data_IF_402688755856
#
_entry.id   IF_402688755856
#
_cell.length_a   1.000
_cell.length_b   1.000
_cell.length_c   1.000
_cell.angle_alpha   90.00
_cell.angle_beta   90.00
_cell.angle_gamma   90.00
#
_symmetry.space_group_name_H-M   'P 1'
#
loop_
_entity.id
_entity.type
_entity.pdbx_description
1 polymer ?
#
# COMPACT_ATOMS: atom_id res chain seq x y z
N UNK A 1 14.45 -7.11 10.39
CA UNK A 1 14.71 -6.43 9.12
C UNK A 1 13.68 -7.24 7.86
N UNK A 2 12.61 -7.11 7.26
CA UNK A 2 11.45 -7.08 6.09
C UNK A 2 12.29 -6.97 5.43
N UNK A 3 12.96 -6.85 4.52
CA UNK A 3 13.34 -6.17 3.22
C UNK A 3 12.61 -6.25 2.48
N UNK A 4 11.83 -4.89 2.02
CA UNK A 4 11.04 -4.55 0.82
C UNK A 4 11.21 -5.31 -0.24
N UNK A 5 10.91 -7.30 -0.02
CA UNK A 5 10.91 -7.83 -0.99
C UNK A 5 11.25 -7.43 -2.59
N UNK A 6 12.12 -7.81 -2.93
CA UNK A 6 12.14 -8.22 -4.71
C UNK A 6 10.91 -8.36 -5.17
N UNK A 7 9.66 -9.12 -4.64
CA UNK A 7 8.66 -8.61 -4.89
C UNK A 7 7.58 -7.66 -5.04
N UNK A 8 8.00 -6.92 -4.45
CA UNK A 8 7.41 -5.33 -4.92
C UNK A 8 7.81 -4.94 -5.77
N UNK A 9 9.32 -4.95 -6.19
CA UNK A 9 9.30 -4.58 -7.33
C UNK A 9 8.81 -5.11 -8.68
N UNK A 10 8.63 -6.65 -8.41
CA UNK A 10 7.98 -7.60 -9.27
C UNK A 10 6.43 -7.07 -9.86
N UNK A 11 6.07 -6.42 -8.65
CA UNK A 11 4.69 -6.24 -8.72
C UNK A 11 4.26 -5.28 -9.41
N UNK A 12 5.15 -4.41 -9.09
CA UNK A 12 4.74 -2.98 -9.84
C UNK A 12 5.76 -3.15 -11.72
N UNK A 13 6.23 -4.21 -12.02
CA UNK A 13 6.97 -3.83 -13.10
C UNK A 13 6.17 -4.68 -14.32
N UNK A 14 5.17 -5.16 -14.28
CA UNK A 14 3.77 -4.90 -14.81
C UNK A 14 3.33 -3.88 -15.34
N UNK A 15 4.54 -2.80 -15.64
CA UNK A 15 4.01 -1.49 -16.03
C UNK A 15 4.39 -1.20 -17.67
N UNK A 16 3.65 -1.52 -18.30
CA UNK A 16 3.43 -0.80 -19.73
C UNK A 16 5.05 -0.13 -20.30
N UNK A 17 5.25 -1.16 -21.31
CA UNK A 17 6.66 -0.96 -22.09
C UNK A 17 7.59 1.01 -22.00
N UNK A 18 6.51 1.23 -21.39
CA UNK A 18 6.97 3.12 -21.62
C UNK A 18 7.85 2.94 -20.40
N UNK A 19 7.88 2.68 -19.40
CA UNK A 19 8.52 2.77 -17.90
C UNK A 19 9.67 1.67 -18.24
N UNK A 20 10.69 1.50 -18.77
CA UNK A 20 11.84 0.86 -18.43
C UNK A 20 12.60 1.29 -17.44
N UNK A 21 13.72 0.35 -16.80
CA UNK A 21 14.28 0.63 -15.55
C UNK A 21 15.09 2.12 -15.79
N UNK A 22 15.51 1.69 -17.21
CA UNK A 22 16.69 3.28 -17.23
C UNK A 22 16.05 4.57 -17.05
N UNK A 23 14.40 4.33 -17.87
CA UNK A 23 13.41 5.96 -17.44
C UNK A 23 13.13 5.86 -16.71
N UNK A 24 13.13 4.82 -15.59
CA UNK A 24 12.49 5.41 -14.03
C UNK A 24 13.37 5.68 -13.35
N UNK A 25 14.98 5.28 -13.58
CA UNK A 25 15.89 5.47 -12.52
C UNK A 25 16.22 7.90 -13.31
N UNK A 26 15.78 8.14 -14.27
CA UNK A 26 16.25 9.50 -14.60
C UNK A 26 14.32 10.57 -13.98
N UNK A 27 13.43 9.86 -13.68
CA UNK A 27 12.48 10.65 -13.01
C UNK A 27 12.77 10.89 -11.47
N UNK A 28 12.26 11.83 -10.96
CA UNK A 28 11.81 12.45 -9.79
C UNK A 28 10.16 11.97 -9.53
N UNK A 29 10.92 11.27 -7.97
CA UNK A 29 9.33 10.71 -7.27
C UNK A 29 8.83 11.42 -5.79
N UNK A 30 7.98 11.26 -5.16
CA UNK A 30 7.47 11.15 -4.17
C UNK A 30 6.58 10.56 -3.97
N UNK A 31 6.78 9.72 -2.27
CA UNK A 31 5.57 9.14 -1.50
C UNK A 31 5.16 9.78 -0.54
N UNK A 32 3.94 9.81 -0.60
CA UNK A 32 3.00 11.16 0.44
C UNK A 32 2.43 10.40 1.43
N UNK A 33 2.99 9.54 1.77
CA UNK A 33 2.13 8.56 3.06
C UNK A 33 2.29 6.98 3.72
N UNK A 34 4.35 7.33 3.60
CA UNK A 34 4.41 6.07 4.55
C UNK A 34 4.17 5.64 5.14
N UNK A 35 4.25 6.56 6.04
CA UNK A 35 4.17 6.04 7.53
C UNK A 35 2.48 5.00 7.49
N UNK A 36 1.78 5.49 6.47
CA UNK A 36 0.40 4.68 6.47
C UNK A 36 0.54 2.66 6.47
N UNK A 37 2.56 2.38 6.14
CA UNK A 37 2.95 1.05 5.74
C UNK A 37 3.41 0.74 6.40
N UNK A 38 4.51 1.44 7.25
CA UNK A 38 5.45 1.83 7.59
C UNK A 38 5.60 1.71 8.85
N UNK A 39 5.47 0.66 9.91
CA UNK A 39 5.92 0.32 11.33
C UNK A 39 7.54 0.58 11.97
N UNK A 40 8.22 1.70 11.14
CA UNK A 40 9.77 1.35 11.55
C UNK A 40 10.56 0.35 11.23
N UNK A 41 9.38 -0.46 10.16
CA UNK A 41 10.31 -1.88 9.80
C UNK A 41 10.82 -1.80 7.92
N UNK A 42 10.51 -1.05 7.52
CA UNK A 42 10.78 -0.99 5.91
C UNK A 42 12.09 -0.48 5.92
N UNK A 43 12.82 -1.51 4.64
CA UNK A 43 13.71 -0.70 4.35
C UNK A 43 13.47 0.11 3.04
N UNK A 44 14.02 0.90 2.87
CA UNK A 44 12.75 1.74 1.31
C UNK A 44 14.59 1.96 0.17
N UNK A 45 15.78 1.31 0.70
CA UNK A 45 16.98 1.34 -0.30
C UNK A 45 16.81 0.94 -1.69
N UNK A 46 15.66 -0.66 -1.73
CA UNK A 46 15.55 -0.69 -3.07
C UNK A 46 14.62 -0.10 -3.95
N UNK A 47 13.45 0.68 -3.37
CA UNK A 47 12.70 1.97 -3.72
C UNK A 47 13.74 3.03 -4.33
N UNK A 48 14.23 3.45 -3.70
CA UNK A 48 15.48 4.66 -3.89
C UNK A 48 16.32 4.26 -4.98
N UNK A 49 16.57 2.95 -5.31
CA UNK A 49 17.60 2.76 -6.39
C UNK A 49 16.77 2.77 -7.88
N UNK A 50 15.19 3.22 -7.22
CA UNK A 50 14.44 3.46 -8.62
C UNK A 50 14.29 4.36 -9.03
N UNK A 51 14.42 5.53 -8.63
CA UNK A 51 14.41 6.90 -9.55
C UNK A 51 15.69 7.60 -9.12
N UNK A 52 15.73 8.54 -9.55
CA UNK A 52 16.83 9.77 -9.78
C UNK A 52 16.96 10.12 -8.35
N UNK A 53 15.42 10.65 -7.45
CA UNK A 53 15.10 11.21 -6.98
C UNK A 53 14.04 10.78 -5.99
N UNK A 54 14.02 10.23 -4.46
CA UNK A 54 12.43 10.12 -4.12
C UNK A 54 12.66 10.71 -2.97
N UNK A 55 11.83 11.55 -2.48
CA UNK A 55 11.12 11.90 -1.51
C UNK A 55 10.36 11.30 -0.76
N UNK A 56 10.44 10.93 0.46
CA UNK A 56 9.59 10.06 1.64
C UNK A 56 8.56 11.41 2.74
N UNK A 57 7.53 11.39 2.76
CA UNK A 57 6.53 12.02 3.39
C UNK A 57 6.12 10.97 4.51
N UNK A 58 6.11 10.92 5.58
CA UNK A 58 5.24 10.34 6.59
C UNK A 58 3.82 10.21 6.58
N UNK A 59 2.79 11.09 6.23
CA UNK A 59 2.33 12.08 6.16
C UNK A 59 2.15 12.75 5.12
N UNK A 60 0.57 12.66 4.40
CA UNK A 60 0.56 14.11 3.45
C UNK A 60 -0.86 14.78 4.05
N UNK A 61 -0.80 16.02 4.40
CA UNK A 61 -2.15 16.66 4.48
C UNK A 61 -2.76 17.13 2.76
N UNK A 62 -4.77 17.24 2.63
CA UNK A 62 -4.66 17.49 1.45
C UNK A 62 -4.34 18.69 0.78
N UNK A 63 -3.78 19.99 1.47
CA UNK A 63 -3.49 21.40 1.18
C UNK A 63 -1.93 20.97 0.73
N UNK A 64 -1.14 20.07 0.75
CA UNK A 64 0.12 19.80 0.91
C UNK A 64 0.75 19.00 -0.59
N UNK A 65 -0.50 18.77 -1.25
CA UNK A 65 -0.28 17.51 -1.76
C UNK A 65 0.25 18.18 -3.28
N UNK A 66 -0.46 19.17 -3.86
CA UNK A 66 -0.21 19.98 -5.21
C UNK A 66 1.57 20.04 -5.03
N UNK A 67 1.52 20.94 -3.81
CA UNK A 67 3.19 21.55 -3.26
C UNK A 67 4.09 20.36 -3.31
N UNK A 68 3.51 18.94 -2.90
CA UNK A 68 4.70 18.03 -2.92
C UNK A 68 4.96 17.16 -4.05
N UNK A 69 3.96 17.40 -5.34
CA UNK A 69 4.21 16.67 -6.62
C UNK A 69 4.04 17.67 -7.53
N UNK A 70 4.57 19.04 -7.18
CA UNK A 70 4.81 19.82 -8.27
C UNK A 70 6.35 19.93 -8.63
N UNK A 71 6.78 19.11 -8.37
CA UNK A 71 8.51 19.04 -8.47
C UNK A 71 9.11 17.38 -9.02
N UNK A 72 7.95 16.83 -9.06
CA UNK A 72 7.70 15.17 -9.41
C UNK A 72 7.25 14.84 -11.05
N UNK A 73 7.96 13.58 -11.04
CA UNK A 73 6.84 12.81 -12.35
C UNK A 73 6.16 11.84 -11.96
N UNK A 74 6.55 11.29 -10.69
CA UNK A 74 6.19 9.98 -10.17
C UNK A 74 5.24 10.27 -9.00
N UNK A 75 4.23 9.95 -8.37
CA UNK A 75 3.52 9.76 -7.06
C UNK A 75 3.43 8.35 -6.67
N UNK A 76 3.95 8.37 -5.54
CA UNK A 76 3.52 7.00 -4.85
C UNK A 76 2.63 7.28 -3.45
N UNK A 77 1.75 6.34 -3.63
CA UNK A 77 0.69 7.10 -2.23
C UNK A 77 -0.40 5.78 -2.41
N UNK A 78 -0.74 5.36 -0.49
CA UNK A 78 -1.23 4.47 -0.13
C UNK A 78 -2.83 4.73 -0.02
N UNK A 79 -3.18 6.03 0.59
CA UNK A 79 -4.62 6.59 1.13
C UNK A 79 -4.62 8.26 0.28
N UNK A 80 -3.91 8.74 0.36
CA UNK A 80 -3.54 10.64 0.69
C UNK A 80 -4.44 10.65 -1.26
N UNK A 81 -5.45 10.71 -1.33
CA UNK A 81 -6.58 11.78 -2.39
C UNK A 81 -6.04 12.45 -3.52
N UNK A 82 -5.66 12.21 -4.93
CA UNK A 82 -5.64 12.42 -5.96
C UNK A 82 -6.09 12.89 -6.97
N UNK A 83 -7.59 13.83 -6.59
CA UNK A 83 -8.27 13.74 -7.62
C UNK A 83 -8.40 15.21 -8.92
N UNK A 84 -9.30 14.86 -9.92
CA UNK A 84 -9.38 15.89 -11.04
C UNK A 84 -8.44 16.90 -11.18
N UNK A 85 -9.03 18.03 -10.25
CA UNK A 85 -8.43 19.22 -9.81
C UNK A 85 -7.07 19.08 -9.51
N UNK A 86 -6.53 18.30 -8.39
CA UNK A 86 -4.80 17.98 -8.25
C UNK A 86 -4.57 17.57 -9.56
N UNK A 87 -4.30 16.56 -10.16
CA UNK A 87 -4.28 16.24 -11.37
C UNK A 87 -3.72 17.10 -12.34
N UNK A 88 -5.01 18.13 -12.50
CA UNK A 88 -5.05 19.09 -13.82
C UNK A 88 -3.82 20.31 -13.16
N UNK A 89 -3.64 20.31 -11.81
CA UNK A 89 -2.53 21.29 -11.48
C UNK A 89 -0.97 20.57 -11.82
N UNK A 90 -0.82 19.35 -12.20
CA UNK A 90 0.06 18.67 -12.34
C UNK A 90 0.75 17.99 -13.30
N UNK A 91 1.25 19.14 -14.44
CA UNK A 91 1.10 18.55 -15.97
C UNK A 91 2.46 17.94 -15.86
N UNK A 92 3.56 17.97 -15.24
CA UNK A 92 4.82 17.21 -15.65
C UNK A 92 4.62 15.74 -15.21
N UNK A 93 2.93 15.43 -13.90
CA UNK A 93 2.69 14.03 -13.60
C UNK A 93 2.61 12.90 -14.78
N UNK A 94 3.17 11.85 -14.72
CA UNK A 94 3.56 10.74 -15.42
C UNK A 94 3.41 9.37 -15.11
N UNK A 95 3.11 8.85 -13.71
CA UNK A 95 3.02 8.21 -13.21
C UNK A 95 2.58 8.55 -11.68
N UNK A 96 1.13 7.70 -11.49
CA UNK A 96 0.39 7.21 -9.90
C UNK A 96 1.14 5.70 -9.66
N UNK A 97 1.68 5.77 -8.47
CA UNK A 97 1.89 3.87 -8.19
C UNK A 97 0.85 4.26 -6.82
N UNK A 98 -0.09 3.38 -6.83
CA UNK A 98 -1.05 2.91 -5.64
C UNK A 98 0.11 1.86 -4.96
N UNK A 99 0.60 1.86 -3.46
CA UNK A 99 0.87 0.94 -2.70
C UNK A 99 -0.12 -0.13 -2.04
N UNK A 100 -1.34 0.28 -2.65
CA UNK A 100 -2.70 -0.76 -2.47
C UNK A 100 -3.02 -1.57 -3.35
N UNK A 101 -4.49 -2.44 -2.97
CA UNK A 101 -5.13 -2.69 -4.25
C UNK A 101 -6.34 -1.82 -4.88
N UNK A 102 -6.95 -1.19 -3.85
CA UNK A 102 -8.12 -0.23 -4.06
C UNK A 102 -7.07 1.06 -4.80
N UNK A 103 -7.99 1.75 -6.16
CA UNK A 103 -7.81 2.78 -6.31
C UNK A 103 -8.46 4.02 -6.43
N UNK A 104 -9.43 3.68 -5.39
CA UNK A 104 -10.81 5.02 -5.05
C UNK A 104 -10.06 6.12 -5.30
N UNK A 105 -8.80 6.41 -4.23
CA UNK A 105 -8.14 7.81 -4.12
C UNK A 105 -7.21 8.19 -5.13
N UNK A 106 -7.91 7.91 -6.43
CA UNK A 106 -6.82 8.31 -7.67
C UNK A 106 -8.20 8.68 -8.53
N UNK A 107 -8.50 9.56 -9.14
CA UNK A 107 -9.24 9.82 -10.62
C UNK A 107 -8.89 9.43 -11.66
N UNK A 108 -9.42 8.49 -11.71
CA UNK A 108 -8.51 7.39 -13.11
C UNK A 108 -9.06 8.05 -14.45
N UNK A 109 -10.27 8.52 -14.67
CA UNK A 109 -10.64 9.30 -15.58
C UNK A 109 -10.18 10.03 -16.08
N UNK A 110 -9.32 11.09 -14.88
CA UNK A 110 -8.33 12.50 -15.07
C UNK A 110 -7.26 12.27 -15.38
N UNK A 111 -6.19 11.27 -14.53
CA UNK A 111 -5.30 10.69 -15.40
C UNK A 111 -5.38 9.84 -16.70
N UNK A 112 -6.08 9.25 -16.99
CA UNK A 112 -6.14 9.17 -18.47
C UNK A 112 -6.35 10.07 -19.00
N UNK A 113 -6.80 10.99 -19.06
CA UNK A 113 -7.46 12.02 -19.79
C UNK A 113 -5.72 12.84 -20.00
N UNK A 114 -5.26 12.96 -19.13
CA UNK A 114 -4.08 13.65 -19.32
C UNK A 114 -3.04 13.02 -19.34
N UNK A 115 -2.85 11.52 -19.68
CA UNK A 115 -2.18 10.47 -20.03
C UNK A 115 -0.91 10.01 -18.77
N UNK A 116 -1.80 9.88 -17.75
CA UNK A 116 -0.98 9.12 -16.49
C UNK A 116 -1.05 7.79 -16.01
N UNK A 117 -0.59 6.96 -16.20
CA UNK A 117 -0.70 5.95 -16.17
C UNK A 117 -0.63 5.67 -14.56
N UNK A 118 -1.28 4.89 -14.14
CA UNK A 118 -1.97 4.40 -12.58
C UNK A 118 -1.78 3.27 -12.52
N UNK A 119 -0.83 2.63 -11.62
CA UNK A 119 -0.86 1.89 -11.36
C UNK A 119 -1.08 0.97 -9.77
N UNK A 120 -1.63 -0.05 -9.64
CA UNK A 120 -1.82 -0.67 -8.39
C UNK A 120 -1.30 -1.91 -7.98
N UNK A 121 -1.07 -2.44 -6.61
CA UNK A 121 -0.51 -3.57 -6.05
C UNK A 121 -1.76 -4.74 -6.11
N UNK A 122 -1.97 -5.83 -6.78
CA UNK A 122 -2.93 -7.05 -7.25
C UNK A 122 -2.28 -8.16 -6.32
N UNK A 123 -3.47 -9.00 -5.50
CA UNK A 123 -2.40 -10.38 -5.41
C UNK A 123 -2.03 -10.28 -3.88
N UNK A 124 -1.36 -9.09 -3.74
CA UNK A 124 -0.30 -9.68 -2.57
C UNK A 124 -0.75 -9.65 -1.21
N UNK A 125 -2.18 -9.08 -0.89
CA UNK A 125 -2.86 -9.71 0.46
C UNK A 125 -3.26 -11.52 0.36
N UNK A 126 -3.51 -12.11 -0.99
CA UNK A 126 -4.84 -13.07 -1.00
C UNK A 126 -4.43 -14.19 -0.09
N UNK A 127 -3.25 -14.69 0.34
CA UNK A 127 -2.68 -15.53 0.92
C UNK A 127 -3.19 -15.46 2.28
N UNK A 128 -2.57 -14.21 3.13
CA UNK A 128 -3.05 -13.55 4.34
C UNK A 128 -4.32 -13.58 4.69
N UNK A 129 -4.82 -12.85 3.96
CA UNK A 129 -6.95 -12.51 3.97
C UNK A 129 -7.33 -13.80 4.10
N UNK A 130 -6.66 -15.45 2.95
CA UNK A 130 -7.29 -16.47 3.31
C UNK A 130 -7.32 -17.19 4.23
N UNK A 131 -5.78 -17.15 4.96
CA UNK A 131 -5.84 -17.63 6.42
C UNK A 131 -6.37 -17.24 7.15
N UNK A 132 -6.18 -15.10 7.09
CA UNK A 132 -7.21 -15.01 8.78
C UNK A 132 -8.84 -15.22 8.10
N UNK A 133 -9.38 -15.57 6.91
CA UNK A 133 -10.68 -15.51 7.27
C UNK A 133 -10.99 -17.31 8.02
N UNK A 134 -9.83 -18.01 6.96
CA UNK A 134 -10.17 -19.22 7.68
C UNK A 134 -10.31 -19.48 9.31
N UNK A 135 -8.60 -19.14 9.67
CA UNK A 135 -9.42 -18.99 11.28
C UNK A 135 -9.97 -18.24 12.13
N UNK A 136 -10.51 -16.84 11.44
CA UNK A 136 -12.16 -16.65 12.13
C UNK A 136 -13.06 -17.57 12.24
N UNK A 137 -13.30 -18.61 11.41
CA UNK A 137 -14.57 -19.44 10.75
C UNK A 137 -13.97 -20.66 11.97
N UNK A 138 -12.73 -21.08 12.01
CA UNK A 138 -12.23 -21.89 13.05
C UNK A 138 -12.54 -21.64 14.20
N UNK A 139 -11.93 -20.30 14.49
CA UNK A 139 -12.40 -20.03 15.81
C UNK A 139 -13.54 -19.91 16.35
N UNK A 140 -14.23 -19.45 15.66
CA UNK A 140 -16.09 -19.24 16.03
C UNK A 140 -16.73 -20.49 15.91
N UNK A 141 -16.35 -21.63 14.83
CA UNK A 141 -16.93 -23.09 15.14
C UNK A 141 -16.23 -23.94 16.10
N UNK A 142 -15.23 -23.63 16.72
CA UNK A 142 -14.30 -24.21 17.79
C UNK A 142 -15.00 -23.46 18.88
N UNK A 143 -15.87 -22.41 19.07
CA UNK A 143 -16.40 -21.48 20.04
C UNK A 143 -14.72 -20.88 21.30
N UNK A 144 -13.73 -20.86 19.91
CA UNK A 144 -11.89 -20.67 20.70
C UNK A 144 -11.82 -19.32 22.14
N UNK A 145 -12.68 -18.73 21.69
CA UNK A 145 -12.40 -17.18 22.75
C UNK A 145 -13.72 -17.25 23.85
N UNK A 146 -14.35 -18.26 24.08
CA UNK A 146 -15.43 -18.89 24.97
C UNK A 146 -14.61 -19.60 25.53
N UNK A 147 -14.02 -20.87 25.48
CA UNK A 147 -13.33 -21.85 25.94
C UNK A 147 -11.77 -21.36 26.50
N UNK A 148 -11.08 -20.10 25.84
CA UNK A 148 -9.85 -19.56 25.85
C UNK A 148 -10.33 -18.58 27.49
N UNK A 149 -11.92 -18.27 27.66
CA UNK A 149 -12.03 -17.40 29.30
C UNK A 149 -12.59 -17.91 30.05
N UNK A 150 -12.93 -19.19 29.47
CA UNK A 150 -13.33 -20.32 30.65
C UNK A 150 -12.29 -20.99 31.66
N UNK A 151 -11.10 -21.18 30.67
CA UNK A 151 -9.96 -21.21 30.88
C UNK A 151 -8.93 -20.73 31.83
N UNK A 152 -9.17 -19.46 31.75
CA UNK A 152 -8.38 -18.16 31.96
C UNK A 152 -9.00 -17.73 33.45
N UNK A 153 -10.42 -17.85 33.52
CA UNK A 153 -11.08 -17.82 34.73
C UNK A 153 -11.42 -18.99 35.85
N UNK A 154 -10.98 -20.30 35.50
CA UNK A 154 -10.42 -21.35 36.49
C UNK A 154 -11.59 -22.52 36.28
N UNK A 155 -13.09 -21.69 35.15
CA UNK A 155 -13.91 -22.98 34.65
C UNK A 155 -13.42 -24.17 34.83
N UNK A 156 -12.71 -24.04 33.82
CA UNK A 156 -12.54 -25.61 33.53
C UNK A 156 -12.37 -26.92 34.59
N UNK A 157 -11.12 -25.98 35.87
CA UNK A 157 -11.08 -27.01 37.17
C UNK A 157 -12.08 -27.62 37.83
N UNK A 158 -13.51 -26.05 38.00
CA UNK A 158 -14.54 -26.65 38.09
C UNK A 158 -15.94 -27.28 37.59
N UNK A 159 -15.62 -27.39 36.04
CA UNK A 159 -16.79 -28.20 36.02
C UNK A 159 -16.53 -29.48 36.06
N UNK A 160 -17.86 -30.26 36.22
CA UNK A 160 -18.48 -31.58 36.42
C UNK A 160 -18.41 -32.11 34.76
N UNK A 161 -18.33 -31.95 34.01
CA UNK A 161 -18.00 -32.22 32.42
C UNK A 161 -17.12 -31.72 31.90
N UNK A 162 -16.85 -33.06 30.76
CA UNK A 162 -15.67 -33.00 30.38
C UNK A 162 -14.90 -32.25 29.12
N UNK A 163 -16.38 -32.05 28.48
CA UNK A 163 -16.31 -31.38 27.54
C UNK A 163 -17.23 -30.46 27.25
#
# INVERSE_FOLDING_TARGET
MKKFSTKFRDKFFILNSQFTQEYMMSLAAAFLDYGSLDMNDLDFSSLRACFNELQLYESTAPEQVIERLSHVEVAISNKVVIDAETIQQLPQLKLILISATGTNNVDLKAAKAQGIVVCNCQGYGTASVAQHTLTLMLALATSLIRYDRAVTQGRWQQSSQFC
#
